data_IF_642515201302
#
_entry.id   IF_642515201302
#
_cell.length_a   1.000
_cell.length_b   1.000
_cell.length_c   1.000
_cell.angle_alpha   90.00
_cell.angle_beta   90.00
_cell.angle_gamma   90.00
#
_symmetry.space_group_name_H-M   'P 1'
#
loop_
_entity.id
_entity.type
_entity.pdbx_description
1 polymer ?
#
# COMPACT_ATOMS: atom_id res chain seq x y z
N UNK A 1 -18.53 3.63 -7.89
CA UNK A 1 -17.42 5.00 -7.47
C UNK A 1 -15.77 5.05 -7.38
N UNK A 2 -15.18 5.43 -8.34
CA UNK A 2 -13.80 4.95 -8.62
C UNK A 2 -13.22 6.24 -7.93
N UNK A 3 -12.56 6.75 -7.06
CA UNK A 3 -11.07 8.11 -7.15
C UNK A 3 -10.02 8.06 -6.19
N UNK A 4 -9.83 6.76 -6.01
CA UNK A 4 -8.52 6.03 -5.65
C UNK A 4 -8.10 5.39 -6.21
N UNK A 5 -6.63 5.62 -6.99
CA UNK A 5 -5.55 5.90 -8.06
C UNK A 5 -4.54 6.06 -8.01
N UNK A 6 -3.57 5.13 -9.27
CA UNK A 6 -2.31 5.72 -10.22
C UNK A 6 -3.50 6.74 -11.02
N UNK A 7 -2.61 8.55 -10.95
CA UNK A 7 -2.71 9.72 -12.24
C UNK A 7 -1.45 9.78 -12.78
N UNK A 8 -1.51 9.13 -13.94
CA UNK A 8 -0.41 9.85 -15.35
C UNK A 8 -1.01 11.30 -15.60
N UNK A 9 -0.27 12.09 -14.87
CA UNK A 9 -0.47 13.62 -16.17
C UNK A 9 0.94 13.66 -16.74
N UNK A 10 0.70 14.01 -17.95
CA UNK A 10 1.94 14.65 -18.74
C UNK A 10 2.01 16.39 -18.38
N UNK A 11 3.16 16.34 -17.86
CA UNK A 11 4.13 17.50 -17.79
C UNK A 11 4.43 18.47 -18.91
N UNK A 12 4.16 20.23 -18.60
CA UNK A 12 4.46 20.76 -19.76
C UNK A 12 5.63 20.81 -20.40
N UNK A 13 6.80 20.03 -20.29
CA UNK A 13 7.61 19.64 -21.21
C UNK A 13 7.82 17.80 -21.59
N UNK A 14 6.70 17.74 -21.91
CA UNK A 14 6.38 16.60 -22.59
C UNK A 14 6.69 15.19 -21.66
N UNK A 15 7.16 15.26 -21.03
CA UNK A 15 7.11 14.12 -19.87
C UNK A 15 5.96 13.88 -18.99
N UNK A 16 6.07 12.57 -18.74
CA UNK A 16 5.29 11.66 -17.75
C UNK A 16 5.40 11.43 -16.31
N UNK A 17 4.40 12.40 -15.69
CA UNK A 17 4.54 11.82 -14.28
C UNK A 17 3.45 11.67 -13.55
N UNK A 18 3.70 10.23 -12.50
CA UNK A 18 2.57 9.67 -12.02
C UNK A 18 2.31 10.54 -10.64
N UNK A 19 0.60 10.48 -10.29
CA UNK A 19 0.53 10.69 -9.18
C UNK A 19 -0.45 9.68 -8.17
N UNK A 20 -0.34 9.99 -7.62
CA UNK A 20 -0.91 8.94 -6.18
C UNK A 20 -2.42 9.34 -5.43
N UNK A 21 -3.44 8.93 -5.86
CA UNK A 21 -4.61 10.29 -5.12
C UNK A 21 -5.09 8.81 -3.97
N UNK A 22 -5.31 9.12 -2.82
CA UNK A 22 -6.30 8.58 -1.52
C UNK A 22 -7.16 8.55 -1.82
N UNK A 23 -8.11 7.56 -1.49
CA UNK A 23 -9.70 7.72 -1.53
C UNK A 23 -10.77 8.83 -0.96
N UNK A 24 -9.96 10.13 -0.84
CA UNK A 24 -10.61 11.16 -0.38
C UNK A 24 -10.23 12.70 -1.71
N UNK A 25 -9.60 11.90 -2.75
CA UNK A 25 -9.56 12.39 -4.13
C UNK A 25 -8.13 13.59 -3.40
N UNK A 26 -7.15 13.07 -2.60
CA UNK A 26 -6.20 14.23 -2.18
C UNK A 26 -4.53 13.36 -3.07
N UNK A 27 -3.97 14.10 -3.71
CA UNK A 27 -3.32 13.62 -3.67
C UNK A 27 -2.00 13.85 -2.58
N UNK A 28 -1.72 12.41 -2.38
CA UNK A 28 -0.88 11.80 -1.56
C UNK A 28 0.60 11.64 -1.49
N UNK A 29 1.32 11.22 -3.31
CA UNK A 29 2.73 11.25 -3.61
C UNK A 29 2.51 11.63 -4.68
N UNK A 30 3.79 11.84 -5.03
CA UNK A 30 3.70 12.08 -6.87
C UNK A 30 5.30 11.91 -7.06
N UNK A 31 5.51 10.96 -7.80
CA UNK A 31 6.96 10.62 -8.72
C UNK A 31 7.82 11.73 -8.89
N UNK A 32 8.76 11.40 -8.14
CA UNK A 32 10.31 12.23 -8.48
C UNK A 32 11.08 12.23 -10.05
N UNK A 33 10.55 11.02 -10.46
CA UNK A 33 11.47 11.45 -11.55
C UNK A 33 10.04 11.69 -12.82
N UNK A 34 10.42 12.02 -14.43
CA UNK A 34 9.34 12.59 -15.11
C UNK A 34 9.96 11.25 -16.18
N UNK A 35 8.86 10.28 -16.79
CA UNK A 35 9.17 9.54 -17.86
C UNK A 35 8.80 9.85 -18.97
N UNK A 36 9.34 8.91 -20.39
CA UNK A 36 8.95 9.86 -21.52
C UNK A 36 7.91 9.06 -21.97
N UNK A 37 7.30 8.12 -21.22
CA UNK A 37 5.90 7.47 -21.38
C UNK A 37 4.70 7.13 -20.47
N UNK A 38 3.66 7.05 -20.10
CA UNK A 38 2.65 6.81 -19.31
C UNK A 38 3.35 5.78 -18.88
N UNK A 39 3.27 4.32 -19.80
CA UNK A 39 3.56 3.11 -19.43
C UNK A 39 4.91 3.01 -18.65
N UNK A 40 5.89 3.92 -18.93
CA UNK A 40 7.20 3.75 -18.13
C UNK A 40 6.92 4.65 -16.89
N UNK A 41 5.84 5.02 -16.93
CA UNK A 41 5.68 6.14 -15.42
C UNK A 41 5.07 4.79 -14.56
N UNK A 42 3.66 4.38 -15.26
CA UNK A 42 3.04 2.97 -14.68
C UNK A 42 4.26 2.10 -14.48
N UNK A 43 5.09 1.50 -15.28
CA UNK A 43 6.04 0.37 -14.69
C UNK A 43 6.71 1.03 -13.52
N UNK A 44 7.43 2.09 -13.56
CA UNK A 44 7.99 2.27 -12.25
C UNK A 44 7.51 2.44 -11.31
N UNK A 45 6.16 2.60 -11.37
CA UNK A 45 5.00 2.90 -9.87
C UNK A 45 4.84 1.16 -9.43
N UNK A 46 4.99 0.07 -10.99
CA UNK A 46 4.59 -1.07 -10.13
C UNK A 46 5.77 -1.67 -8.82
N UNK A 47 7.01 -1.31 -10.09
CA UNK A 47 8.37 -1.78 -8.90
C UNK A 47 8.52 -1.01 -7.82
N UNK A 48 7.58 0.29 -7.58
CA UNK A 48 7.78 1.31 -6.24
C UNK A 48 6.71 0.21 -5.51
N UNK A 49 5.54 -0.47 -6.09
CA UNK A 49 4.87 -1.19 -5.69
C UNK A 49 5.15 -2.58 -4.61
N UNK A 50 6.19 -3.37 -5.87
CA UNK A 50 6.74 -4.62 -5.45
C UNK A 50 7.83 -4.39 -4.36
N UNK A 51 8.30 -3.11 -4.40
CA UNK A 51 9.39 -2.61 -2.95
C UNK A 51 8.46 -2.66 -2.00
N UNK A 52 7.03 -2.29 -1.68
CA UNK A 52 6.21 -1.38 -0.86
C UNK A 52 6.60 -1.58 0.47
N UNK A 53 6.84 -2.61 1.34
CA UNK A 53 7.43 -2.96 2.78
C UNK A 53 8.61 -2.63 3.22
N UNK A 54 9.48 -2.48 2.05
CA UNK A 54 11.10 -2.31 2.13
C UNK A 54 11.10 -0.63 1.91
N UNK A 55 10.41 0.48 1.50
CA UNK A 55 9.86 1.58 1.60
C UNK A 55 10.59 2.26 2.29
N UNK A 56 11.78 3.20 2.60
CA UNK A 56 12.12 4.02 4.30
C UNK A 56 11.71 5.61 3.36
N UNK A 57 10.74 5.92 3.87
CA UNK A 57 10.64 7.80 3.73
C UNK A 57 11.60 8.33 4.47
N UNK A 58 12.63 9.51 3.90
CA UNK A 58 13.04 10.71 4.73
C UNK A 58 12.47 12.15 4.69
N UNK A 59 12.05 12.17 6.09
CA UNK A 59 11.83 13.14 6.16
C UNK A 59 12.59 14.28 6.56
N UNK A 60 12.32 15.68 5.44
CA UNK A 60 13.54 17.03 5.99
C UNK A 60 12.32 17.87 5.38
N UNK A 61 12.99 19.23 5.81
CA UNK A 61 12.90 20.41 6.07
C UNK A 61 12.94 21.32 4.98
N UNK A 62 12.00 21.82 4.00
CA UNK A 62 11.69 22.27 2.90
C UNK A 62 12.82 23.49 2.83
N UNK A 63 13.97 23.91 2.28
CA UNK A 63 14.88 24.58 2.20
C UNK A 63 14.64 26.02 2.35
N UNK A 64 13.48 26.08 1.11
CA UNK A 64 13.04 27.67 0.82
C UNK A 64 11.14 27.71 1.12
N UNK A 65 11.22 26.91 1.80
CA UNK A 65 9.77 26.88 2.55
C UNK A 65 9.29 26.94 4.29
N UNK A 66 8.29 26.63 4.49
CA UNK A 66 7.65 26.53 6.20
C UNK A 66 7.15 24.98 5.69
N UNK A 67 7.99 24.48 6.30
CA UNK A 67 7.47 22.79 6.06
C UNK A 67 8.17 21.26 6.14
N UNK A 68 7.64 20.45 6.23
CA UNK A 68 8.39 19.33 5.99
C UNK A 68 7.55 18.12 5.01
N UNK A 69 8.82 17.71 4.20
CA UNK A 69 8.80 17.37 3.13
C UNK A 69 9.04 15.92 3.22
N UNK A 70 8.22 14.44 2.77
CA UNK A 70 9.26 13.25 3.09
C UNK A 70 9.34 12.83 1.48
N UNK A 71 10.47 12.26 1.20
CA UNK A 71 10.57 11.37 0.14
C UNK A 71 11.08 10.11 0.34
N UNK A 72 11.09 9.37 -0.38
CA UNK A 72 11.49 7.96 -0.38
C UNK A 72 12.80 7.94 -1.86
N UNK A 73 13.69 7.85 -0.96
CA UNK A 73 15.28 7.70 -1.59
C UNK A 73 15.35 6.33 -2.54
N UNK A 74 15.65 6.07 -3.64
CA UNK A 74 15.80 5.34 -4.41
C UNK A 74 17.59 4.33 -4.38
N UNK A 75 17.46 3.19 -4.85
CA UNK A 75 19.05 2.57 -4.72
C UNK A 75 20.08 3.20 -5.43
N UNK A 76 19.88 4.00 -6.47
CA UNK A 76 20.73 4.77 -6.55
C UNK A 76 20.81 6.46 -6.42
N UNK A 77 20.26 6.87 -4.95
CA UNK A 77 20.38 7.89 -4.42
C UNK A 77 19.07 8.91 -4.77
N UNK A 78 18.84 8.56 -6.24
CA UNK A 78 17.94 9.60 -6.63
C UNK A 78 16.45 9.21 -5.84
N UNK A 79 16.14 10.25 -5.90
CA UNK A 79 14.32 10.26 -4.86
C UNK A 79 13.58 9.94 -6.50
N UNK A 80 12.66 8.69 -5.60
CA UNK A 80 11.40 8.05 -6.19
C UNK A 80 10.34 8.38 -6.34
N UNK A 81 9.63 8.44 -5.31
CA UNK A 81 9.16 9.56 -4.38
C UNK A 81 8.65 10.35 -3.45
N UNK A 82 8.22 11.12 -3.90
CA UNK A 82 7.77 12.96 -3.01
C UNK A 82 6.76 12.55 -2.64
N UNK A 83 6.55 13.91 -1.37
CA UNK A 83 5.06 13.81 -1.33
C UNK A 83 4.53 15.05 -1.84
N UNK A 84 3.60 15.73 -2.49
CA UNK A 84 3.13 16.09 -3.34
C UNK A 84 3.38 17.69 -2.77
N UNK A 85 3.14 17.75 -1.55
CA UNK A 85 3.19 18.85 -0.85
C UNK A 85 4.18 19.08 0.25
N UNK A 86 4.65 20.02 0.94
CA UNK A 86 4.87 20.57 1.79
C UNK A 86 3.69 20.14 2.93
N UNK A 87 4.50 20.06 3.95
CA UNK A 87 3.19 20.13 5.17
C UNK A 87 3.73 20.87 6.21
N UNK A 88 3.10 21.80 7.10
CA UNK A 88 3.84 23.03 8.00
C UNK A 88 4.12 21.78 9.46
N UNK A 89 3.15 20.59 9.76
CA UNK A 89 4.07 20.25 11.15
C UNK A 89 4.46 18.70 10.26
N UNK A 90 5.31 18.24 11.24
CA UNK A 90 6.45 17.10 11.45
C UNK A 90 5.21 15.28 11.67
N UNK A 91 4.25 15.71 12.23
CA UNK A 91 2.86 14.39 12.34
C UNK A 91 2.13 14.67 11.43
N UNK A 92 2.17 15.84 10.72
CA UNK A 92 1.30 15.57 9.39
C UNK A 92 1.48 15.01 8.31
N UNK A 93 3.22 15.24 7.93
CA UNK A 93 3.97 14.68 7.32
C UNK A 93 4.20 13.10 6.89
N UNK A 94 4.42 12.76 8.82
CA UNK A 94 4.41 11.19 8.85
C UNK A 94 2.85 10.22 8.94
N UNK A 95 2.19 11.25 9.06
CA UNK A 95 0.64 10.55 8.98
C UNK A 95 0.26 10.41 7.23
N UNK A 96 1.06 11.17 6.07
CA UNK A 96 0.53 10.99 5.19
C UNK A 96 1.90 10.51 4.65
N UNK A 97 3.06 9.77 5.04
CA UNK A 97 3.81 8.94 4.69
C UNK A 97 2.67 7.38 4.62
N UNK A 98 2.68 7.37 6.42
CA UNK A 98 1.69 5.93 6.66
C UNK A 98 0.65 5.72 6.02
N UNK A 99 -0.42 6.73 5.25
CA UNK A 99 -1.42 6.79 4.65
C UNK A 99 -0.81 6.09 3.01
N UNK A 100 0.33 7.03 2.56
CA UNK A 100 0.78 6.52 1.12
C UNK A 100 1.07 5.10 1.25
N UNK A 101 2.17 4.09 2.36
CA UNK A 101 1.96 3.05 2.69
C UNK A 101 0.91 2.18 2.79
N UNK A 102 0.32 2.81 3.16
CA UNK A 102 -1.25 1.43 3.46
C UNK A 102 -1.60 1.47 1.82
N UNK A 103 -1.87 2.61 1.10
CA UNK A 103 -2.18 2.42 0.07
C UNK A 103 -1.15 1.55 -0.97
N UNK A 104 -0.08 1.45 -1.03
CA UNK A 104 0.83 0.43 -1.93
C UNK A 104 0.61 -0.56 -0.97
N UNK A 105 0.38 -0.97 0.54
CA UNK A 105 -0.02 -2.18 0.41
C UNK A 105 -1.35 -2.70 -0.29
N UNK A 106 -2.27 -2.21 0.18
CA UNK A 106 -3.67 -2.25 -0.72
C UNK A 106 -2.84 -2.82 -2.24
N UNK A 107 -2.38 -1.97 -2.98
CA UNK A 107 -2.26 -2.08 -4.12
C UNK A 107 -1.03 -3.46 -5.00
N UNK A 108 -0.16 -3.63 -3.84
CA UNK A 108 0.72 -4.76 -3.59
C UNK A 108 -0.34 -6.22 -3.57
N UNK A 109 -1.42 -6.01 -2.56
CA UNK A 109 -2.26 -7.02 -2.46
C UNK A 109 -3.13 -7.36 -3.65
N UNK A 110 -4.19 -6.08 -4.14
CA UNK A 110 -4.89 -6.20 -5.53
C UNK A 110 -3.86 -6.69 -6.87
N UNK A 111 -1.98 -6.48 -6.57
CA UNK A 111 -1.72 -6.82 -7.97
C UNK A 111 -1.17 -8.33 -7.68
N UNK A 112 -1.09 -8.49 -6.38
CA UNK A 112 -1.26 -10.05 -6.45
C UNK A 112 -2.21 -10.93 -6.82
N UNK A 113 -3.27 -11.02 -6.86
CA UNK A 113 -4.46 -11.29 -6.83
C UNK A 113 -5.01 -11.23 -8.39
N UNK A 114 -4.23 -11.26 -9.46
CA UNK A 114 -4.42 -11.98 -11.09
C UNK A 114 -2.94 -12.21 -11.49
N UNK A 115 -2.91 -13.39 -12.09
CA UNK A 115 -4.45 -14.04 -13.07
C UNK A 115 -4.13 -15.71 -12.47
N UNK A 116 -5.43 -16.09 -12.20
CA UNK A 116 -5.58 -17.28 -12.23
C UNK A 116 -7.29 -17.65 -13.18
N UNK A 117 -7.06 -18.06 -14.31
CA UNK A 117 -8.17 -18.33 -15.09
C UNK A 117 -8.89 -19.20 -14.41
N UNK A 118 -10.86 -18.74 -14.62
CA UNK A 118 -11.71 -19.79 -13.96
C UNK A 118 -12.79 -18.96 -13.94
N UNK A 119 -13.27 -18.97 -15.81
CA UNK A 119 -14.50 -19.30 -16.41
C UNK A 119 -15.33 -20.55 -16.28
N UNK A 120 -16.56 -19.66 -15.63
CA UNK A 120 -17.64 -21.02 -15.75
C UNK A 120 -18.68 -20.23 -15.17
N UNK A 121 -19.52 -19.26 -15.00
CA UNK A 121 -20.99 -19.19 -14.96
C UNK A 121 -21.99 -20.23 -14.88
N UNK A 122 -23.06 -20.41 -14.26
CA UNK A 122 -24.17 -21.19 -14.19
C UNK A 122 -24.67 -20.96 -12.81
N UNK A 123 -26.06 -20.24 -12.70
CA UNK A 123 -26.66 -20.32 -11.65
C UNK A 123 -27.71 -21.75 -11.39
N UNK A 124 -28.43 -21.91 -10.43
CA UNK A 124 -28.86 -23.06 -9.96
C UNK A 124 -29.42 -23.06 -8.80
N UNK A 125 -30.43 -22.30 -8.57
CA UNK A 125 -31.43 -22.18 -7.39
C UNK A 125 -32.13 -24.23 -6.88
N UNK A 126 -31.95 -24.33 -5.45
CA UNK A 126 -33.22 -25.27 -5.26
C UNK A 126 -32.68 -25.87 -3.63
N UNK A 127 -33.32 -25.78 -2.89
CA UNK A 127 -33.47 -27.22 -1.92
C UNK A 127 -32.91 -27.20 -0.48
N UNK A 128 -33.77 -26.44 0.17
CA UNK A 128 -34.08 -26.91 2.05
C UNK A 128 -33.61 -28.31 2.33
N UNK A 129 -32.81 -29.17 3.33
CA UNK A 129 -32.97 -29.99 3.79
C UNK A 129 -32.68 -29.95 5.37
N UNK A 130 -33.79 -29.92 6.13
CA UNK A 130 -33.58 -29.95 7.88
C UNK A 130 -32.76 -31.28 7.78
N UNK A 131 -32.43 -30.81 8.85
CA UNK A 131 -31.57 -32.25 9.31
C UNK A 131 -30.89 -32.14 10.82
N UNK A 132 -31.67 -32.17 12.06
CA UNK A 132 -31.35 -32.47 13.24
C UNK A 132 -30.54 -33.39 13.86
N UNK A 133 -29.33 -33.31 14.79
CA UNK A 133 -28.63 -34.40 15.16
C UNK A 133 -27.58 -33.29 16.13
N UNK A 134 -27.91 -34.34 17.84
CA UNK A 134 -27.50 -33.41 18.67
C UNK A 134 -26.03 -34.62 19.51
N UNK A 135 -25.35 -33.46 19.66
CA UNK A 135 -24.61 -34.55 20.77
C UNK A 135 -23.92 -34.10 21.51
N UNK A 136 -23.69 -33.56 23.15
CA UNK A 136 -22.48 -33.30 23.83
C UNK A 136 -21.39 -33.77 23.92
N UNK A 137 -20.38 -33.30 23.71
CA UNK A 137 -19.11 -33.63 24.11
C UNK A 137 -17.92 -32.64 25.43
N UNK A 138 -18.40 -32.72 26.51
CA UNK A 138 -17.31 -32.36 27.34
C UNK A 138 -15.92 -32.14 27.79
N UNK A 139 -14.57 -32.47 27.50
CA UNK A 139 -13.52 -32.41 28.51
C UNK A 139 -12.45 -31.12 27.96
N UNK A 140 -12.00 -30.51 28.71
CA UNK A 140 -11.34 -31.32 30.20
C UNK A 140 -9.90 -31.51 30.36
N UNK A 141 -8.93 -30.92 29.82
CA UNK A 141 -7.47 -31.16 29.16
C UNK A 141 -6.74 -30.13 29.94
N UNK A 142 -5.90 -29.94 31.56
CA UNK A 142 -5.33 -29.59 32.00
C UNK A 142 -3.71 -30.31 31.91
N UNK A 143 -3.11 -29.60 31.73
CA UNK A 143 -1.81 -29.73 31.69
C UNK A 143 -0.44 -28.99 32.23
N UNK A 144 -0.03 -29.23 33.78
CA UNK A 144 0.82 -28.19 34.31
C UNK A 144 2.39 -28.67 33.97
N UNK A 145 2.99 -27.64 33.66
CA UNK A 145 4.60 -27.81 33.54
C UNK A 145 5.16 -26.62 33.90
N UNK A 146 6.05 -27.23 35.17
CA UNK A 146 6.76 -26.32 35.90
C UNK A 146 8.18 -26.61 35.42
N UNK A 147 9.25 -26.45 34.99
CA UNK A 147 10.29 -26.48 34.74
C UNK A 147 11.79 -25.33 35.04
N UNK A 148 12.38 -25.01 36.41
CA UNK A 148 13.09 -24.25 36.75
C UNK A 148 14.43 -24.39 35.48
N UNK A 149 15.08 -23.30 35.79
CA UNK A 149 16.79 -22.98 35.06
C UNK A 149 17.45 -22.35 35.35
N UNK A 150 17.92 -21.88 36.66
CA UNK A 150 19.02 -20.99 37.33
C UNK A 150 20.44 -21.45 36.99
N UNK A 151 21.36 -20.47 36.73
CA UNK A 151 22.50 -20.86 36.79
C UNK A 151 23.30 -20.83 35.28
N UNK A 152 24.64 -19.90 35.25
CA UNK A 152 25.74 -19.46 35.86
C UNK A 152 25.93 -18.23 35.55
#
# INVERSE_FOLDING_TARGET
>A
MRGEGLFTERAPNGRFQWQLKAMNGRVVAVSSSVHESSADAERAFAELVALGPALVARITHVRDGLGWTWVVPGPRGNPLVKSSRAYERYATCQNAFRRFMALVARMSDAGAEAPGDGGGGGGGDGGAGDGAGAASGVGSGVGSGVGSGVGS
#
